data_IF_388301560579
#
_entry.id   IF_388301560579
#
_cell.length_a   1.000
_cell.length_b   1.000
_cell.length_c   1.000
_cell.angle_alpha   90.00
_cell.angle_beta   90.00
_cell.angle_gamma   90.00
#
_symmetry.space_group_name_H-M   'P 1'
#
loop_
_entity.id
_entity.type
_entity.pdbx_description
1 polymer ?
#
# COMPACT_ATOMS: atom_id res chain seq x y z
N UNK A 1 57.01 -12.50 -31.19
CA UNK A 1 56.40 -11.57 -31.27
C UNK A 1 55.48 -11.82 -30.49
N UNK A 2 55.33 -10.14 -29.58
CA UNK A 2 54.20 -10.06 -28.56
C UNK A 2 52.85 -9.78 -29.22
N UNK A 3 51.76 -11.27 -28.66
CA UNK A 3 49.98 -10.46 -29.44
C UNK A 3 49.60 -9.30 -28.28
N UNK A 4 49.24 -8.72 -29.13
CA UNK A 4 48.68 -7.49 -28.50
C UNK A 4 46.89 -7.79 -28.49
N UNK A 5 46.56 -8.43 -27.29
CA UNK A 5 45.06 -8.54 -27.50
C UNK A 5 44.24 -6.99 -27.51
N UNK A 6 43.07 -6.66 -28.41
CA UNK A 6 42.80 -5.50 -28.82
C UNK A 6 41.57 -5.41 -27.39
N UNK A 7 41.40 -4.55 -26.80
CA UNK A 7 40.37 -4.42 -25.95
C UNK A 7 38.82 -4.10 -26.21
N UNK A 8 37.91 -5.40 -26.54
CA UNK A 8 36.61 -5.15 -27.36
C UNK A 8 35.91 -3.83 -26.09
N UNK A 9 35.46 -2.80 -26.51
CA UNK A 9 34.61 -1.74 -25.60
C UNK A 9 33.55 -2.62 -25.31
N UNK A 10 33.28 -2.88 -24.02
CA UNK A 10 32.17 -3.16 -23.88
C UNK A 10 30.83 -2.91 -24.61
N UNK A 11 30.17 -4.45 -24.91
CA UNK A 11 28.53 -3.87 -25.47
C UNK A 11 27.73 -3.32 -24.27
N UNK A 12 27.05 -2.29 -24.64
CA UNK A 12 26.29 -1.54 -23.25
C UNK A 12 25.16 -2.79 -23.27
N UNK A 13 25.23 -3.19 -21.96
CA UNK A 13 24.30 -4.05 -21.42
C UNK A 13 23.48 -3.72 -21.63
N UNK A 14 22.24 -4.33 -22.82
CA UNK A 14 21.20 -3.91 -23.17
C UNK A 14 19.98 -3.79 -21.79
N UNK A 15 18.58 -3.59 -21.33
CA UNK A 15 17.93 -3.70 -20.50
C UNK A 15 18.11 -4.75 -19.74
N UNK A 16 18.53 -5.58 -18.55
CA UNK A 16 17.66 -6.24 -18.04
C UNK A 16 16.76 -6.62 -17.57
N UNK A 17 15.99 -8.15 -17.72
CA UNK A 17 14.47 -8.29 -17.57
C UNK A 17 14.22 -7.40 -17.21
N UNK A 18 12.86 -6.95 -17.44
CA UNK A 18 11.94 -6.05 -16.78
C UNK A 18 11.69 -6.81 -15.45
N UNK A 19 11.91 -5.36 -14.21
CA UNK A 19 11.67 -5.83 -12.85
C UNK A 19 10.37 -6.19 -12.89
N UNK A 20 10.03 -8.14 -12.33
CA UNK A 20 8.96 -8.76 -12.48
C UNK A 20 7.70 -7.73 -11.34
N UNK A 21 6.52 -7.55 -11.88
CA UNK A 21 5.91 -7.02 -11.37
C UNK A 21 5.55 -7.00 -9.58
N UNK A 22 5.37 -6.00 -9.14
CA UNK A 22 5.35 -6.55 -7.63
C UNK A 22 3.10 -6.49 -7.03
N UNK A 23 3.21 -7.60 -6.70
CA UNK A 23 1.83 -7.83 -5.87
C UNK A 23 2.05 -7.61 -4.66
N UNK A 24 0.40 -6.72 -4.69
CA UNK A 24 0.41 -6.15 -3.17
C UNK A 24 -0.89 -7.34 -2.68
N UNK A 25 -1.13 -8.08 -1.64
CA UNK A 25 -1.79 -8.77 -1.05
C UNK A 25 -2.99 -8.15 -0.11
N UNK A 26 -4.38 -7.76 0.12
CA UNK A 26 -4.53 -6.98 1.18
C UNK A 26 -5.80 -8.15 1.96
N UNK A 27 -5.28 -8.07 3.07
CA UNK A 27 -6.37 -8.92 3.73
C UNK A 27 -6.92 -8.06 5.21
N UNK A 28 -8.19 -8.10 4.89
CA UNK A 28 -9.24 -7.29 6.00
C UNK A 28 -9.93 -8.03 6.74
N UNK A 29 -9.65 -7.86 7.83
CA UNK A 29 -10.29 -8.48 9.40
C UNK A 29 -9.50 -9.68 9.25
N UNK A 30 -8.25 -9.86 9.48
CA UNK A 30 -7.24 -10.96 9.46
C UNK A 30 -7.43 -12.01 10.43
N UNK A 31 -7.88 -11.00 11.78
CA UNK A 31 -8.44 -12.17 13.06
C UNK A 31 -9.52 -13.00 12.72
N UNK A 32 -10.95 -12.49 11.90
CA UNK A 32 -11.65 -13.66 11.40
C UNK A 32 -11.25 -14.60 10.90
N UNK A 33 -9.79 -14.54 9.75
CA UNK A 33 -9.44 -15.89 9.34
C UNK A 33 -8.74 -16.59 10.52
N UNK A 34 -8.00 -15.94 11.32
CA UNK A 34 -7.35 -17.02 12.26
C UNK A 34 -7.90 -17.56 13.46
N UNK A 35 -8.82 -16.12 14.11
CA UNK A 35 -10.00 -16.99 15.07
C UNK A 35 -11.36 -16.71 15.39
N UNK A 36 -12.45 -16.98 15.48
CA UNK A 36 -12.43 -18.26 15.04
C UNK A 36 -12.18 -18.07 13.82
N UNK A 37 -10.91 -19.28 13.11
CA UNK A 37 -11.16 -18.87 11.50
C UNK A 37 -12.65 -19.33 10.90
N UNK A 38 -12.93 -18.78 9.91
CA UNK A 38 -14.08 -18.51 8.71
C UNK A 38 -14.12 -19.68 7.91
N UNK A 39 -14.61 -20.96 9.26
CA UNK A 39 -15.23 -22.14 8.80
C UNK A 39 -16.16 -22.86 9.18
N UNK A 40 -17.01 -23.29 8.77
CA UNK A 40 -18.26 -24.33 9.59
C UNK A 40 -16.74 -25.72 10.21
N UNK A 41 -16.95 -26.06 11.57
CA UNK A 41 -16.73 -27.21 11.76
C UNK A 41 -16.64 -28.37 10.74
N UNK A 42 -15.68 -28.61 10.36
CA UNK A 42 -15.02 -29.06 9.21
C UNK A 42 -15.07 -28.72 7.84
N UNK A 43 -15.28 -27.32 7.60
CA UNK A 43 -14.71 -26.95 6.38
C UNK A 43 -13.74 -26.28 6.16
N UNK A 44 -12.18 -26.95 5.79
CA UNK A 44 -11.11 -26.56 5.61
C UNK A 44 -10.77 -25.04 4.86
N UNK A 45 -11.76 -24.09 4.71
CA UNK A 45 -11.45 -23.00 3.67
C UNK A 45 -10.45 -22.18 4.66
N UNK A 46 -10.87 -21.50 5.44
CA UNK A 46 -9.90 -20.75 6.34
C UNK A 46 -8.33 -21.34 6.74
N UNK A 47 -8.46 -22.36 6.85
CA UNK A 47 -7.45 -22.87 7.08
C UNK A 47 -6.10 -22.89 5.71
N UNK A 48 -6.69 -23.21 4.18
CA UNK A 48 -5.90 -22.87 3.39
C UNK A 48 -5.52 -21.76 3.06
N UNK A 49 -7.00 -20.63 3.17
CA UNK A 49 -6.66 -19.40 2.95
C UNK A 49 -5.46 -18.52 4.03
N UNK A 50 -5.55 -19.17 5.25
CA UNK A 50 -4.44 -18.61 6.55
C UNK A 50 -3.28 -19.26 6.61
N UNK A 51 -2.90 -19.95 5.68
CA UNK A 51 -1.37 -21.12 5.17
C UNK A 51 -0.93 -20.47 3.68
N UNK A 52 -1.74 -19.81 2.85
CA UNK A 52 -1.65 -18.87 1.90
C UNK A 52 -0.93 -17.72 2.41
N UNK A 53 -1.78 -17.41 3.00
CA UNK A 53 -0.97 -16.02 3.46
C UNK A 53 0.04 -15.74 4.59
N UNK A 54 0.05 -17.23 5.18
CA UNK A 54 1.40 -16.86 5.95
C UNK A 54 2.73 -17.36 5.09
N UNK A 55 2.12 -18.51 4.13
CA UNK A 55 3.70 -18.58 2.87
C UNK A 55 4.09 -16.83 2.71
N UNK A 56 3.21 -16.13 1.98
CA UNK A 56 3.28 -15.06 1.55
C UNK A 56 3.68 -13.91 2.45
N UNK A 57 3.97 -14.02 3.86
CA UNK A 57 4.19 -13.54 5.01
C UNK A 57 5.91 -13.81 5.22
N UNK A 58 5.86 -14.82 4.74
CA UNK A 58 7.48 -15.85 4.93
C UNK A 58 8.39 -15.57 3.78
N UNK A 59 7.73 -15.42 2.85
CA UNK A 59 8.36 -16.04 1.44
C UNK A 59 8.20 -15.10 0.50
N UNK A 60 6.71 -14.14 0.39
CA UNK A 60 6.67 -13.01 -0.32
C UNK A 60 7.45 -12.66 -1.03
N UNK A 61 8.55 -12.02 0.21
CA UNK A 61 9.20 -10.53 -0.11
C UNK A 61 10.21 -10.80 -1.42
N UNK A 62 10.81 -12.21 -1.33
CA UNK A 62 11.98 -12.52 -2.28
C UNK A 62 11.41 -13.03 -3.88
N UNK A 63 10.10 -12.31 -3.54
CA UNK A 63 9.09 -12.78 -5.14
C UNK A 63 8.17 -11.94 -5.34
N UNK A 64 8.69 -10.64 -4.50
CA UNK A 64 8.25 -9.26 -5.13
C UNK A 64 6.50 -9.13 -4.84
N UNK A 65 6.25 -10.38 -3.67
CA UNK A 65 4.53 -10.23 -3.04
C UNK A 65 4.73 -9.96 -1.69
N UNK A 66 3.83 -8.62 -1.58
CA UNK A 66 4.00 -7.92 -0.43
C UNK A 66 2.63 -8.24 0.11
N UNK A 67 2.38 -8.47 2.04
CA UNK A 67 1.08 -8.84 2.53
C UNK A 67 0.87 -7.54 3.40
N UNK A 68 -0.19 -7.32 3.22
CA UNK A 68 -1.13 -6.04 4.08
C UNK A 68 -2.06 -6.57 4.63
N UNK A 69 -1.97 -6.17 6.22
CA UNK A 69 -3.52 -7.00 6.86
C UNK A 69 -3.92 -6.04 7.71
N UNK A 70 -4.83 -6.19 8.02
CA UNK A 70 -5.96 -5.12 9.26
C UNK A 70 -6.08 -6.21 10.00
N UNK A 71 -6.20 -5.75 11.00
CA UNK A 71 -6.83 -6.86 11.91
C UNK A 71 -7.18 -5.16 13.71
N UNK A 72 -8.66 -6.16 13.82
CA UNK A 72 -8.91 -5.02 15.53
C UNK A 72 -8.78 -6.08 16.60
N UNK A 73 -8.19 -7.06 16.62
CA UNK A 73 -7.98 -7.99 17.58
C UNK A 73 -6.61 -8.43 17.39
N UNK A 74 -5.27 -7.46 17.44
CA UNK A 74 -4.29 -7.83 17.56
C UNK A 74 -3.47 -9.17 18.67
N UNK A 75 -4.25 -8.88 19.58
CA UNK A 75 -4.21 -10.29 20.30
C UNK A 75 -4.59 -11.82 19.89
N UNK A 76 -5.41 -11.72 18.72
CA UNK A 76 -5.62 -12.87 18.07
C UNK A 76 -4.79 -13.56 17.12
N UNK A 77 -3.54 -12.14 16.83
CA UNK A 77 -2.86 -12.68 15.43
C UNK A 77 -1.12 -12.15 16.11
N UNK A 78 -1.04 -12.42 17.04
CA UNK A 78 -0.37 -12.01 17.50
C UNK A 78 1.23 -12.93 17.29
N UNK A 79 0.63 -14.90 17.55
CA UNK A 79 1.32 -15.28 17.29
C UNK A 79 1.51 -15.80 15.68
N UNK A 80 1.24 -15.24 14.82
CA UNK A 80 1.30 -15.31 13.29
C UNK A 80 2.58 -15.23 12.66
N UNK A 81 2.43 -16.13 11.84
CA UNK A 81 3.77 -15.80 10.80
C UNK A 81 3.83 -13.93 10.08
N UNK A 82 2.71 -13.37 9.74
CA UNK A 82 2.47 -12.20 9.41
C UNK A 82 2.87 -10.70 10.87
N UNK A 83 2.20 -11.16 11.83
CA UNK A 83 2.73 -10.65 13.15
C UNK A 83 3.96 -10.38 13.56
N UNK A 84 4.92 -11.89 13.41
CA UNK A 84 6.18 -12.01 13.55
C UNK A 84 7.12 -11.16 12.47
N UNK A 85 6.90 -11.47 11.26
CA UNK A 85 7.34 -10.52 9.97
C UNK A 85 7.17 -9.52 9.17
N UNK A 86 6.00 -8.84 10.55
CA UNK A 86 5.98 -7.10 9.89
C UNK A 86 6.54 -6.85 10.14
N UNK A 87 7.40 -5.86 9.34
CA UNK A 87 8.55 -4.64 9.32
C UNK A 87 7.96 -3.32 9.41
N UNK A 88 6.84 -3.22 8.81
CA UNK A 88 5.39 -2.18 9.30
C UNK A 88 4.44 -2.07 10.41
N UNK A 89 4.37 -1.16 10.93
CA UNK A 89 3.55 -1.63 11.32
C UNK A 89 2.31 -0.24 11.82
N UNK A 90 1.12 -0.22 11.25
CA UNK A 90 0.25 1.00 11.51
C UNK A 90 -0.61 0.76 12.71
N UNK A 91 -1.05 1.55 13.47
CA UNK A 91 -1.79 1.39 15.09
C UNK A 91 -2.74 2.50 15.04
N UNK A 92 -4.06 2.39 14.44
CA UNK A 92 -5.00 3.63 13.86
C UNK A 92 -5.10 3.47 15.60
N UNK A 93 -5.43 5.15 16.08
CA UNK A 93 -5.92 6.12 17.13
C UNK A 93 -7.54 5.39 16.93
N UNK A 94 -8.28 4.53 18.15
CA UNK A 94 -9.40 4.50 18.73
C UNK A 94 -10.44 5.74 18.81
N UNK A 95 -11.60 5.64 17.12
CA UNK A 95 -12.62 6.54 17.18
C UNK A 95 -13.05 6.64 18.49
N UNK A 96 -13.56 8.37 19.21
CA UNK A 96 -13.89 8.60 20.22
C UNK A 96 -15.61 8.42 19.92
N UNK A 97 -16.55 7.95 20.61
CA UNK A 97 -17.58 7.77 20.79
C UNK A 97 -18.50 8.62 21.57
N UNK A 98 -19.40 9.03 21.76
CA UNK A 98 -20.23 9.57 20.51
C UNK A 98 -19.05 10.76 19.65
N UNK A 99 -18.82 10.60 18.63
CA UNK A 99 -18.15 11.78 18.00
C UNK A 99 -18.51 13.13 18.22
N UNK A 100 -17.73 14.04 18.60
CA UNK A 100 -17.67 15.32 18.88
C UNK A 100 -17.24 15.92 17.65
N UNK A 101 -17.95 17.19 17.21
CA UNK A 101 -17.29 18.18 16.27
C UNK A 101 -15.88 18.66 16.36
N UNK A 102 -15.49 18.35 17.35
CA UNK A 102 -13.98 18.96 18.54
C UNK A 102 -12.91 18.01 18.00
N UNK A 103 -13.13 16.91 17.68
CA UNK A 103 -12.11 15.56 18.17
C UNK A 103 -11.83 15.71 16.59
N UNK A 104 -10.39 14.83 16.18
CA UNK A 104 -9.80 14.76 15.59
C UNK A 104 -10.64 13.91 14.34
N UNK A 105 -10.83 13.82 12.88
CA UNK A 105 -11.43 12.98 11.99
C UNK A 105 -10.84 11.38 11.96
N UNK A 106 -11.81 10.73 11.69
CA UNK A 106 -10.75 9.31 11.69
C UNK A 106 -9.36 9.31 10.80
N UNK A 107 -8.64 8.36 11.25
CA UNK A 107 -8.01 7.84 10.52
C UNK A 107 -6.55 8.35 11.05
N UNK A 108 -6.26 9.36 12.71
CA UNK A 108 -4.68 9.40 12.99
C UNK A 108 -4.07 7.67 13.67
N UNK A 109 -2.89 8.28 13.45
CA UNK A 109 -2.59 6.84 14.00
C UNK A 109 -0.85 6.92 13.84
N UNK A 110 -0.51 5.87 14.08
CA UNK A 110 1.10 5.42 14.16
C UNK A 110 1.66 4.39 13.55
N UNK A 111 2.68 4.78 13.05
CA UNK A 111 3.74 4.01 11.73
C UNK A 111 5.08 3.51 13.01
N UNK A 112 5.17 2.63 13.26
CA UNK A 112 5.99 1.61 13.62
C UNK A 112 7.04 1.41 12.77
N UNK A 113 8.21 1.41 12.74
CA UNK A 113 9.63 1.02 12.00
C UNK A 113 10.15 -0.01 12.88
N UNK A 114 11.37 -0.70 11.68
CA UNK A 114 12.23 -1.59 12.37
C UNK A 114 12.79 -1.30 13.06
N UNK A 115 13.27 -0.16 12.50
CA UNK A 115 14.29 0.63 14.04
C UNK A 115 13.79 1.11 15.23
N UNK A 116 12.48 0.83 15.43
CA UNK A 116 11.88 1.22 16.78
C UNK A 116 11.20 2.92 16.77
N UNK A 117 11.44 3.59 15.35
CA UNK A 117 10.88 4.93 15.38
C UNK A 117 9.24 4.56 15.07
N UNK A 118 8.94 5.59 16.02
CA UNK A 118 7.13 5.62 15.47
C UNK A 118 6.96 7.17 15.11
N UNK A 119 6.36 7.27 13.74
CA UNK A 119 6.06 8.43 13.58
C UNK A 119 4.50 8.39 13.42
N UNK A 120 3.98 9.29 13.87
CA UNK A 120 2.55 9.99 14.09
C UNK A 120 2.08 10.11 12.54
N UNK A 121 0.68 10.10 12.39
CA UNK A 121 0.32 10.35 10.89
C UNK A 121 -1.25 10.35 11.04
N UNK A 122 -1.95 11.10 10.01
CA UNK A 122 -3.20 11.20 9.69
C UNK A 122 -3.66 11.06 8.21
N UNK A 123 -4.33 9.64 8.55
CA UNK A 123 -4.77 9.02 7.01
C UNK A 123 -5.52 9.87 6.33
N UNK A 124 -5.41 10.12 4.83
CA UNK A 124 -6.31 10.59 3.89
C UNK A 124 -7.20 10.10 3.70
N UNK A 125 -8.72 10.33 3.65
CA UNK A 125 -9.39 9.74 3.85
C UNK A 125 -10.26 10.08 2.01
N UNK A 126 -10.79 8.99 1.79
CA UNK A 126 -11.22 9.08 -0.26
C UNK A 126 -12.33 8.28 0.22
N UNK A 127 -13.37 9.10 -0.07
CA UNK A 127 -15.04 8.70 -0.12
C UNK A 127 -15.78 8.05 -1.30
N UNK A 128 -15.69 8.45 -2.71
CA UNK A 128 -16.23 8.32 -3.58
C UNK A 128 -17.25 9.46 -3.67
N UNK A 129 -17.84 10.55 -3.04
CA UNK A 129 -18.46 11.37 -3.02
C UNK A 129 -17.82 13.11 -3.95
N UNK A 130 -18.87 13.10 -4.48
CA UNK A 130 -18.99 14.45 -5.09
C UNK A 130 -18.52 15.52 -3.63
N UNK A 131 -17.43 15.91 -3.53
CA UNK A 131 -17.23 17.14 -2.45
C UNK A 131 -18.37 18.01 -2.18
N UNK A 132 -19.24 17.94 -1.73
CA UNK A 132 -19.85 19.13 -0.99
C UNK A 132 -19.27 20.26 -0.36
N UNK A 133 -18.18 20.05 -0.38
CA UNK A 133 -17.01 21.30 0.53
C UNK A 133 -15.91 21.24 -0.24
N UNK A 134 -15.51 22.56 -0.15
CA UNK A 134 -14.08 22.93 -0.87
C UNK A 134 -12.96 21.57 -1.09
N UNK A 135 -12.46 21.36 -1.76
CA UNK A 135 -11.44 20.69 -1.96
C UNK A 135 -10.44 20.63 -3.03
N UNK A 136 -9.29 20.19 -2.38
CA UNK A 136 -7.98 20.42 -3.52
C UNK A 136 -8.19 19.37 -3.91
N UNK A 137 -8.12 20.05 -5.11
CA UNK A 137 -7.45 18.75 -6.39
C UNK A 137 -6.41 18.15 -6.15
N UNK A 138 -6.31 16.86 -6.33
CA UNK A 138 -5.09 15.92 -5.97
C UNK A 138 -4.42 16.34 -6.71
N UNK A 139 -2.77 17.10 -6.71
CA UNK A 139 -2.04 16.75 -7.55
C UNK A 139 -0.77 15.94 -7.38
N UNK A 140 -0.18 15.70 -8.53
CA UNK A 140 1.23 14.87 -9.01
C UNK A 140 2.00 16.03 -8.92
N UNK A 141 3.08 16.20 -8.10
CA UNK A 141 4.70 17.04 -8.08
C UNK A 141 5.78 15.97 -8.14
N UNK A 142 6.68 15.99 -8.94
CA UNK A 142 7.70 15.71 -8.74
C UNK A 142 8.76 15.86 -7.42
N UNK A 143 8.33 14.62 -6.14
CA UNK A 143 9.12 14.94 -5.08
C UNK A 143 10.65 14.71 -5.27
N UNK A 144 11.54 15.57 -5.33
CA UNK A 144 12.72 15.47 -5.06
C UNK A 144 13.45 15.06 -3.55
N UNK A 145 13.96 14.09 -3.98
CA UNK A 145 14.47 13.25 -2.43
C UNK A 145 14.72 14.69 -1.44
N UNK A 146 15.74 15.85 -1.65
CA UNK A 146 15.54 16.69 -0.45
C UNK A 146 14.75 17.03 -0.31
N UNK A 147 13.71 17.46 -0.67
CA UNK A 147 12.57 18.10 -0.29
C UNK A 147 11.25 16.81 0.78
N UNK A 148 11.85 15.54 0.45
CA UNK A 148 10.98 14.64 1.13
C UNK A 148 11.10 15.23 2.96
N UNK A 149 9.47 14.81 3.23
CA UNK A 149 9.32 15.40 4.51
C UNK A 149 9.08 16.92 4.76
N UNK A 150 9.03 17.60 3.52
CA UNK A 150 8.44 19.46 3.62
C UNK A 150 6.89 19.23 3.66
N UNK A 151 6.18 19.95 4.32
CA UNK A 151 4.82 20.13 4.25
C UNK A 151 4.58 20.20 2.89
N UNK A 152 3.42 19.54 2.07
CA UNK A 152 3.00 20.14 0.58
C UNK A 152 2.19 21.48 0.91
N UNK A 153 2.87 22.41 0.08
CA UNK A 153 2.47 24.11 -0.17
C UNK A 153 0.67 23.98 -0.12
N UNK A 154 0.42 24.81 0.81
CA UNK A 154 -0.56 24.92 1.22
C UNK A 154 -1.42 25.86 -0.09
N UNK A 155 -2.42 25.33 -0.48
CA UNK A 155 -3.07 26.07 -1.47
C UNK A 155 -4.60 26.93 -0.97
N UNK A 156 -4.94 27.59 -1.77
CA UNK A 156 -6.50 28.06 -1.46
C UNK A 156 -7.25 26.48 -2.14
N UNK A 157 -8.25 26.38 -1.44
CA UNK A 157 -9.24 25.43 -1.74
C UNK A 157 -10.05 25.85 -2.39
N UNK A 158 -10.85 25.46 -3.35
CA UNK A 158 -11.70 25.98 -4.44
C UNK A 158 -12.81 25.11 -4.13
N UNK A 159 -13.86 25.53 -4.18
CA UNK A 159 -15.26 24.83 -4.61
C UNK A 159 -15.12 24.44 -5.61
N UNK A 160 -15.45 23.32 -5.97
CA UNK A 160 -15.76 22.38 -7.14
C UNK A 160 -17.55 22.67 -6.60
N UNK A 161 -18.00 22.93 -7.52
CA UNK A 161 -19.52 22.55 -7.76
C UNK A 161 -19.74 21.38 -7.67
N UNK A 162 -20.54 20.51 -9.04
CA UNK A 162 -21.04 19.59 -9.32
C UNK A 162 -20.16 19.15 -10.12
N UNK A 163 -18.85 18.49 -9.36
CA UNK A 163 -17.13 18.36 -9.91
C UNK A 163 -17.35 16.90 -9.79
N UNK A 164 -16.16 15.63 -10.16
CA UNK A 164 -15.71 14.97 -10.31
C UNK A 164 -15.79 14.53 -8.25
N UNK A 165 -16.09 12.57 -8.66
CA UNK A 165 -15.40 12.47 -6.82
C UNK A 165 -14.39 12.51 -6.69
N UNK A 166 -14.16 12.78 -5.30
CA UNK A 166 -12.58 12.99 -4.74
C UNK A 166 -11.92 11.18 -5.18
N UNK A 167 -12.36 10.28 -5.33
CA UNK A 167 -11.70 8.97 -5.86
C UNK A 167 -11.56 9.05 -7.49
N UNK A 168 -12.52 10.02 -8.40
CA UNK A 168 -12.18 10.00 -9.56
C UNK A 168 -10.91 10.86 -9.90
N UNK A 169 -10.76 12.25 -8.89
CA UNK A 169 -9.74 13.26 -8.69
C UNK A 169 -8.40 12.14 -8.34
N UNK A 170 -8.13 11.71 -7.65
CA UNK A 170 -7.35 10.32 -6.98
C UNK A 170 -6.86 9.57 -8.60
N UNK A 171 -8.07 8.93 -8.95
CA UNK A 171 -7.26 8.27 -9.97
C UNK A 171 -6.69 8.92 -11.35
N UNK A 172 -7.48 10.04 -11.23
CA UNK A 172 -6.91 10.89 -12.65
C UNK A 172 -5.56 11.12 -12.14
N UNK A 173 -5.22 11.66 -10.97
CA UNK A 173 -3.79 12.60 -10.80
C UNK A 173 -2.56 10.94 -10.51
N UNK A 174 -2.91 9.84 -10.16
CA UNK A 174 -2.41 8.77 -10.20
C UNK A 174 -2.21 8.39 -11.71
N UNK A 175 -3.04 8.68 -12.61
CA UNK A 175 -2.85 7.76 -13.97
C UNK A 175 -2.24 9.11 -14.89
N UNK A 176 -1.99 10.14 -13.86
CA UNK A 176 -0.69 11.03 -14.68
C UNK A 176 0.41 11.06 -13.99
N UNK A 177 0.70 10.85 -12.62
CA UNK A 177 1.84 10.27 -12.54
C UNK A 177 2.98 8.93 -12.93
N UNK A 178 1.55 8.22 -13.65
CA UNK A 178 2.01 6.79 -14.47
C UNK A 178 2.77 7.17 -15.56
N UNK A 179 2.40 8.34 -15.78
CA UNK A 179 2.85 8.73 -17.42
C UNK A 179 3.94 9.78 -16.90
N UNK A 180 4.04 10.18 -15.93
CA UNK A 180 4.84 11.20 -15.87
C UNK A 180 6.07 10.40 -15.69
N UNK A 181 6.48 8.85 -15.15
CA UNK A 181 7.70 8.29 -15.23
C UNK A 181 7.61 7.34 -16.37
N UNK A 182 6.78 7.72 -17.15
CA UNK A 182 7.00 6.39 -18.17
C UNK A 182 6.54 4.89 -17.36
N UNK A 183 5.61 4.76 -16.49
CA UNK A 183 4.88 3.66 -15.89
C UNK A 183 4.56 2.43 -16.67
N UNK A 184 4.67 1.57 -17.13
CA UNK A 184 4.01 0.40 -17.81
C UNK A 184 2.92 0.19 -17.35
N UNK A 185 1.66 -0.55 -18.09
CA UNK A 185 0.77 -0.62 -17.38
C UNK A 185 0.60 -2.49 -17.22
N UNK A 186 0.78 -2.45 -16.50
CA UNK A 186 0.64 -4.30 -15.77
C UNK A 186 -0.67 -4.80 -16.69
N UNK A 187 -0.99 -6.09 -17.32
CA UNK A 187 -2.46 -7.02 -17.81
C UNK A 187 -2.72 -7.06 -15.97
N UNK A 188 -4.24 -7.17 -15.86
CA UNK A 188 -4.89 -7.64 -14.59
C UNK A 188 -4.47 -8.95 -14.40
N UNK A 189 -4.43 -9.37 -13.08
CA UNK A 189 -4.71 -10.92 -12.68
C UNK A 189 -5.28 -11.79 -12.70
N UNK A 190 -5.55 -12.38 -14.15
CA UNK A 190 -6.33 -13.01 -14.37
C UNK A 190 -6.11 -14.85 -14.22
N UNK A 191 -6.88 -15.23 -13.63
CA UNK A 191 -6.68 -16.58 -13.38
C UNK A 191 -6.05 -17.55 -14.72
N UNK A 192 -5.30 -18.53 -14.34
CA UNK A 192 -4.71 -19.19 -15.79
C UNK A 192 -5.90 -19.85 -15.85
N UNK A 193 -6.77 -20.36 -17.35
CA UNK A 193 -7.55 -21.52 -17.81
C UNK A 193 -6.77 -22.51 -17.18
N UNK A 194 -7.82 -23.53 -16.23
CA UNK A 194 -6.86 -24.93 -15.90
C UNK A 194 -7.89 -26.08 -16.95
#
# INVERSE_FOLDING_TARGET
GTLRLRQVAARASGPGPSPLPRLVVLADDFDALVAPGLGSPGRPAAGSVVRALEAVARDGGRLGVHLVATSARPDRTEDTELARGARLRIVLDAPVLPPSPDEPAPGRGRLGHPDGRVTPFQGGRVTGRIPRTATLRPTVVPLEWERMGDPPTRRPVRELGNGPTDLALLASALERAARSVNAERLPPLIPFPT
#
